data_IF_648237243998
#
_entry.id   IF_648237243998
#
_cell.length_a   1.000
_cell.length_b   1.000
_cell.length_c   1.000
_cell.angle_alpha   90.00
_cell.angle_beta   90.00
_cell.angle_gamma   90.00
#
_symmetry.space_group_name_H-M   'P 1'
#
loop_
_entity.id
_entity.type
_entity.pdbx_description
1 polymer ?
#
# COMPACT_ATOMS: atom_id res chain seq x y z
N UNK A 1 -46.67 -2.67 45.42
CA UNK A 1 -45.18 -3.10 45.27
C UNK A 1 -44.81 -2.97 43.82
N UNK A 2 -43.73 -2.23 43.22
CA UNK A 2 -43.28 -1.92 41.91
C UNK A 2 -41.64 -1.68 42.00
N UNK A 3 -40.21 -2.89 41.71
CA UNK A 3 -39.02 -2.11 41.86
C UNK A 3 -38.87 -1.33 40.80
N UNK A 4 -38.18 -0.28 40.81
CA UNK A 4 -37.23 0.88 39.94
C UNK A 4 -35.81 -0.03 39.76
N UNK A 5 -35.70 0.28 38.91
CA UNK A 5 -34.51 -1.08 38.31
C UNK A 5 -32.92 0.80 38.77
N UNK A 6 -32.41 0.63 39.38
CA UNK A 6 -31.57 1.86 40.01
C UNK A 6 -30.29 1.24 39.05
N UNK A 7 -29.85 2.22 37.78
CA UNK A 7 -28.81 1.96 37.08
C UNK A 7 -27.96 3.16 37.49
N UNK A 8 -26.66 2.72 37.93
CA UNK A 8 -25.27 3.37 38.48
C UNK A 8 -24.93 3.14 37.10
N UNK A 9 -24.36 4.51 36.60
CA UNK A 9 -23.26 5.30 35.17
C UNK A 9 -22.35 5.84 35.89
N UNK A 10 -21.12 5.54 36.05
CA UNK A 10 -20.15 6.41 36.22
C UNK A 10 -18.46 5.42 36.27
N UNK A 11 -17.54 6.15 35.92
CA UNK A 11 -17.09 6.71 34.98
C UNK A 11 -15.58 6.48 35.03
N UNK A 12 -14.67 6.72 33.82
CA UNK A 12 -13.10 6.98 33.58
C UNK A 12 -12.29 5.58 34.59
N UNK A 13 -11.06 5.34 33.65
CA UNK A 13 -9.73 5.72 33.12
C UNK A 13 -9.42 4.47 32.48
N UNK A 14 -8.70 4.82 31.12
CA UNK A 14 -7.77 3.49 31.08
C UNK A 14 -6.42 4.57 30.97
N UNK A 15 -5.56 4.13 32.11
CA UNK A 15 -3.74 4.84 32.22
C UNK A 15 -3.16 3.72 32.08
N UNK A 16 -1.88 4.15 31.46
CA UNK A 16 -0.07 3.38 31.29
C UNK A 16 -0.42 2.95 30.50
N UNK A 17 0.97 3.45 29.26
CA UNK A 17 1.55 2.53 28.40
C UNK A 17 2.91 1.52 29.50
N UNK A 18 3.31 0.20 28.87
CA UNK A 18 4.54 0.77 28.68
C UNK A 18 5.31 -0.29 27.57
N UNK A 19 6.70 0.72 27.78
CA UNK A 19 7.73 0.14 26.40
C UNK A 19 8.55 -0.51 27.39
N UNK A 20 9.60 -0.94 27.58
CA UNK A 20 10.67 -1.25 26.55
C UNK A 20 11.48 -2.59 26.07
N UNK A 21 11.45 -2.46 24.95
CA UNK A 21 13.25 -3.27 24.30
C UNK A 21 13.43 -4.80 24.53
N UNK A 22 13.82 -5.24 23.61
CA UNK A 22 14.97 -6.86 23.32
C UNK A 22 15.49 -6.65 21.68
N UNK A 23 16.77 -6.24 21.82
CA UNK A 23 17.58 -6.23 21.13
C UNK A 23 17.86 -7.47 20.24
N UNK A 24 18.51 -7.94 18.80
CA UNK A 24 19.01 -8.67 18.51
C UNK A 24 19.74 -8.29 17.09
N UNK A 25 21.05 -8.25 17.02
CA UNK A 25 21.73 -8.19 16.06
C UNK A 25 22.34 -9.16 16.04
N UNK A 26 23.02 -10.17 15.32
CA UNK A 26 24.44 -10.20 14.83
C UNK A 26 25.05 -9.89 13.60
N UNK A 27 26.27 -9.64 13.77
CA UNK A 27 26.60 -9.22 12.24
C UNK A 27 27.26 -10.41 11.69
N UNK A 28 27.83 -10.24 10.25
CA UNK A 28 28.63 -11.12 9.67
C UNK A 28 29.37 -10.25 8.27
N UNK A 29 30.75 -9.82 8.74
CA UNK A 29 31.58 -9.33 7.38
C UNK A 29 32.08 -10.26 7.21
N UNK A 30 32.08 -10.74 5.72
CA UNK A 30 33.76 -10.75 5.38
C UNK A 30 33.88 -10.79 3.40
N UNK A 31 35.12 -10.39 2.93
CA UNK A 31 35.78 -9.11 2.09
C UNK A 31 35.78 -9.83 0.62
N UNK A 32 35.74 -9.48 -0.24
CA UNK A 32 36.82 -9.87 -1.48
C UNK A 32 36.72 -11.23 -2.21
N UNK A 33 36.83 -11.49 -3.54
CA UNK A 33 37.35 -11.16 -4.53
C UNK A 33 36.99 -10.89 -5.98
N UNK A 34 36.67 -9.93 -6.69
CA UNK A 34 36.40 -9.98 -8.44
C UNK A 34 37.48 -10.78 -9.22
N UNK A 35 37.73 -11.15 -9.92
CA UNK A 35 37.13 -10.73 -11.45
C UNK A 35 36.66 -11.31 -12.31
N UNK A 36 35.75 -11.46 -13.28
CA UNK A 36 36.26 -10.39 -14.73
C UNK A 36 34.87 -10.13 -15.83
N UNK A 37 34.80 -9.31 -16.28
CA UNK A 37 34.15 -8.61 -17.20
C UNK A 37 33.41 -9.78 -18.32
N UNK A 38 32.33 -8.81 -18.81
CA UNK A 38 32.24 -8.59 -20.24
C UNK A 38 31.41 -7.25 -20.21
N UNK A 39 32.12 -6.66 -21.19
CA UNK A 39 31.73 -5.21 -21.36
C UNK A 39 30.32 -4.98 -22.48
N UNK A 40 29.02 -4.48 -22.29
CA UNK A 40 28.45 -3.34 -22.36
C UNK A 40 27.56 -2.73 -21.81
N UNK A 41 28.22 -1.25 -21.74
CA UNK A 41 26.86 -0.04 -22.12
C UNK A 41 25.47 -0.42 -21.18
N UNK A 42 25.39 0.46 -19.82
CA UNK A 42 24.53 1.61 -20.04
C UNK A 42 24.44 2.47 -18.37
N UNK A 43 25.10 3.19 -18.11
CA UNK A 43 24.86 4.53 -17.09
C UNK A 43 23.80 5.10 -17.26
N UNK A 44 22.29 4.24 -16.48
CA UNK A 44 21.54 4.89 -16.50
C UNK A 44 20.56 4.47 -15.30
N UNK A 45 19.54 5.29 -14.34
CA UNK A 45 19.04 4.85 -12.98
C UNK A 45 18.46 3.87 -13.77
N UNK A 46 18.26 3.10 -12.39
CA UNK A 46 17.42 1.62 -12.40
C UNK A 46 16.16 1.84 -13.04
N UNK A 47 16.14 1.08 -14.46
CA UNK A 47 15.09 1.57 -15.25
C UNK A 47 13.17 0.95 -14.60
N UNK A 48 12.85 1.39 -13.84
CA UNK A 48 11.79 0.99 -13.26
C UNK A 48 10.90 0.57 -14.90
N UNK A 49 11.48 -0.45 -15.76
CA UNK A 49 10.77 -0.60 -16.98
C UNK A 49 9.38 -1.69 -17.12
N UNK A 50 9.00 -2.29 -15.78
CA UNK A 50 8.23 -3.03 -15.33
C UNK A 50 7.02 -2.45 -14.51
N UNK A 51 7.19 -1.08 -14.41
CA UNK A 51 6.06 -0.32 -13.81
C UNK A 51 4.99 0.09 -14.52
N UNK A 52 3.66 -0.17 -14.01
CA UNK A 52 2.68 0.08 -14.67
C UNK A 52 1.48 1.78 -14.01
N UNK A 53 1.41 2.69 -14.58
CA UNK A 53 0.90 3.93 -13.79
C UNK A 53 -0.45 3.88 -14.39
N UNK A 54 -1.09 4.43 -13.36
CA UNK A 54 -2.67 5.09 -13.78
C UNK A 54 -2.95 6.19 -12.66
N UNK A 55 -3.98 6.93 -13.87
CA UNK A 55 -4.26 9.04 -13.26
C UNK A 55 -5.14 8.48 -12.27
N UNK A 56 -5.19 9.17 -11.03
CA UNK A 56 -6.10 8.93 -9.91
C UNK A 56 -6.65 10.71 -9.91
N UNK A 57 -7.20 10.84 -9.32
CA UNK A 57 -8.05 12.13 -8.86
C UNK A 57 -9.27 11.89 -7.78
N UNK A 58 -8.81 11.74 -6.60
CA UNK A 58 -9.21 11.63 -5.05
C UNK A 58 -8.83 10.83 -4.39
N UNK A 59 -9.65 10.63 -3.52
CA UNK A 59 -8.76 9.87 -1.96
C UNK A 59 -8.29 8.28 -1.82
N UNK A 60 -6.87 8.56 -1.78
CA UNK A 60 -6.34 7.26 -1.15
C UNK A 60 -6.54 6.65 0.35
N UNK A 61 -6.98 5.34 0.44
CA UNK A 61 -6.54 5.15 1.57
C UNK A 61 -6.36 3.88 1.96
N UNK A 62 -6.12 3.49 3.55
CA UNK A 62 -5.07 2.43 3.77
C UNK A 62 -5.73 1.19 4.01
N UNK A 63 -6.80 0.85 3.77
CA UNK A 63 -7.60 0.05 3.60
C UNK A 63 -8.43 -0.55 2.68
N UNK A 64 -8.93 -1.31 1.45
CA UNK A 64 -10.17 -1.14 0.55
C UNK A 64 -11.38 -1.00 1.16
N UNK A 65 -11.73 -0.80 2.42
CA UNK A 65 -13.08 -1.09 2.55
C UNK A 65 -13.67 0.43 2.58
N UNK A 66 -15.31 0.15 2.52
CA UNK A 66 -16.01 1.28 2.11
C UNK A 66 -16.15 2.35 3.13
N UNK A 67 -15.08 2.26 4.51
CA UNK A 67 -15.52 3.12 5.42
C UNK A 67 -14.21 4.46 4.99
N UNK A 68 -14.92 5.75 5.00
CA UNK A 68 -14.69 7.15 5.56
C UNK A 68 -13.50 7.07 5.77
N UNK A 69 -13.64 6.88 6.79
CA UNK A 69 -12.31 7.14 7.74
C UNK A 69 -11.25 6.39 7.59
N UNK A 70 -10.82 5.73 7.08
CA UNK A 70 -9.84 4.80 5.96
C UNK A 70 -9.12 5.78 5.39
N UNK A 71 -9.19 7.35 4.75
CA UNK A 71 -8.73 7.87 3.82
C UNK A 71 -7.09 8.60 4.34
N UNK A 72 -6.10 7.97 3.90
CA UNK A 72 -4.40 8.71 4.35
C UNK A 72 -4.35 9.67 3.51
N UNK A 73 -4.76 9.71 2.23
CA UNK A 73 -4.50 11.26 1.49
C UNK A 73 -5.24 11.50 0.49
N UNK A 74 -5.26 12.26 -0.53
CA UNK A 74 -5.71 12.68 -1.61
C UNK A 74 -4.63 13.00 -2.58
N UNK A 75 -4.57 12.43 -4.19
CA UNK A 75 -4.13 12.49 -5.28
C UNK A 75 -4.64 13.05 -6.27
N UNK A 76 -4.20 13.60 -6.89
CA UNK A 76 -4.53 14.20 -8.32
C UNK A 76 -4.05 14.23 -9.48
N UNK A 77 -2.52 12.67 -9.31
CA UNK A 77 -1.95 12.81 -10.69
C UNK A 77 -1.66 11.13 -10.12
N UNK A 78 -0.44 10.51 -11.49
CA UNK A 78 -0.39 9.67 -12.11
C UNK A 78 0.11 8.72 -10.54
N UNK A 79 -0.23 6.83 -10.27
CA UNK A 79 0.76 6.90 -9.27
C UNK A 79 0.51 5.00 -9.76
N UNK A 80 1.75 4.50 -9.27
CA UNK A 80 2.50 3.33 -9.61
C UNK A 80 1.35 2.01 -9.38
N UNK A 81 0.95 1.07 -9.93
CA UNK A 81 0.27 -0.11 -9.75
C UNK A 81 0.61 -0.87 -9.20
N UNK A 82 0.48 -1.55 -7.71
CA UNK A 82 1.28 -3.38 -7.81
C UNK A 82 0.94 -4.66 -8.23
N UNK A 83 -0.20 -4.21 -9.26
CA UNK A 83 -1.08 -5.33 -10.05
C UNK A 83 -2.42 -6.09 -8.27
N UNK A 84 -2.74 -5.87 -7.20
CA UNK A 84 -3.20 -6.18 -6.82
C UNK A 84 -4.74 -5.08 -6.53
N UNK A 85 -5.66 -6.39 -6.88
CA UNK A 85 -6.92 -5.58 -6.49
C UNK A 85 -8.15 -6.40 -5.39
N UNK A 86 -9.29 -5.61 -5.16
CA UNK A 86 -10.05 -6.65 -4.43
C UNK A 86 -10.93 -6.74 -5.46
N UNK A 87 -11.74 -8.03 -4.80
CA UNK A 87 -13.25 -8.24 -5.22
C UNK A 87 -14.26 -7.23 -5.87
N UNK A 88 -14.44 -6.17 -5.05
CA UNK A 88 -15.13 -4.87 -5.09
C UNK A 88 -14.62 -3.75 -5.88
N UNK A 89 -13.25 -4.37 -6.74
CA UNK A 89 -12.53 -3.43 -7.61
C UNK A 89 -11.67 -2.38 -6.96
N UNK A 90 -10.99 -2.26 -5.52
CA UNK A 90 -10.42 -1.73 -4.99
C UNK A 90 -8.59 -1.54 -5.66
N UNK A 91 -8.03 -0.90 -6.10
CA UNK A 91 -6.50 -1.31 -6.81
C UNK A 91 -5.36 -0.22 -5.33
N UNK A 92 -4.82 -1.57 -5.58
CA UNK A 92 -3.78 -1.37 -4.76
C UNK A 92 -2.55 -0.53 -5.27
N UNK A 93 -1.86 0.97 -4.90
CA UNK A 93 -1.38 1.55 -5.82
C UNK A 93 -0.24 2.14 -4.92
N UNK A 94 1.43 2.26 -5.10
CA UNK A 94 2.39 2.86 -4.50
C UNK A 94 2.48 4.05 -4.47
N UNK A 95 2.11 4.71 -3.34
CA UNK A 95 2.23 6.14 -3.03
C UNK A 95 4.26 7.11 -3.08
N UNK A 96 4.78 7.96 -3.70
CA UNK A 96 5.87 8.13 -3.71
C UNK A 96 6.34 8.23 -2.44
N UNK A 97 5.87 8.15 -1.21
CA UNK A 97 6.37 7.75 0.37
C UNK A 97 6.89 6.23 0.35
N UNK A 98 6.59 6.02 -0.96
CA UNK A 98 6.65 4.31 -0.66
C UNK A 98 6.10 3.59 0.12
N UNK A 99 5.01 3.99 0.50
CA UNK A 99 3.85 3.73 1.30
C UNK A 99 3.06 3.29 0.09
N UNK A 100 2.02 2.00 0.66
CA UNK A 100 0.91 1.77 -0.07
C UNK A 100 -0.15 2.16 0.13
N UNK A 101 -1.29 2.37 -0.51
CA UNK A 101 -2.69 2.77 -0.57
C UNK A 101 -3.39 2.27 -1.71
N UNK A 102 -4.89 2.32 -1.33
CA UNK A 102 -5.92 1.65 -1.59
C UNK A 102 -6.80 2.77 -2.67
N UNK A 103 -7.11 2.60 -4.03
CA UNK A 103 -8.09 3.64 -4.68
C UNK A 103 -8.71 3.00 -5.27
N UNK A 104 -9.92 3.84 -4.97
CA UNK A 104 -11.44 3.23 -4.73
C UNK A 104 -11.65 3.52 -6.76
N UNK A 105 -12.29 3.07 -7.79
CA UNK A 105 -12.61 2.74 -9.35
C UNK A 105 -13.16 4.27 -9.48
N UNK A 106 -14.01 4.56 -8.84
CA UNK A 106 -14.84 5.63 -9.12
C UNK A 106 -13.86 7.03 -8.74
N UNK A 107 -12.36 6.89 -8.58
CA UNK A 107 -11.73 8.43 -8.44
C UNK A 107 -10.12 8.01 -9.57
N UNK A 108 -10.78 6.64 -10.52
CA UNK A 108 -9.60 6.05 -11.50
C UNK A 108 -9.83 6.71 -12.70
N UNK A 109 -9.13 7.70 -12.94
CA UNK A 109 -9.27 8.46 -14.34
C UNK A 109 -8.61 6.91 -15.51
N UNK A 110 -7.78 6.74 -15.59
CA UNK A 110 -7.47 5.41 -16.42
C UNK A 110 -8.45 4.46 -16.84
N UNK A 111 -8.62 3.97 -17.29
CA UNK A 111 -9.21 2.70 -17.95
C UNK A 111 -8.84 1.32 -17.23
N UNK A 112 -9.91 0.75 -16.85
CA UNK A 112 -9.18 -1.07 -16.00
C UNK A 112 -8.90 -1.58 -17.07
N UNK A 113 -8.91 -1.65 -18.96
CA UNK A 113 -8.36 -2.18 -19.94
C UNK A 113 -7.12 -1.57 -20.14
N UNK A 114 -6.69 -0.54 -19.93
CA UNK A 114 -5.54 -0.15 -20.22
C UNK A 114 -4.14 -0.33 -19.17
N UNK A 115 -5.10 -0.37 -17.52
CA UNK A 115 -4.45 -0.52 -16.62
C UNK A 115 -3.74 -2.23 -17.01
N UNK A 116 -4.90 -2.83 -17.06
CA UNK A 116 -4.64 -4.16 -17.75
C UNK A 116 -3.77 -5.00 -18.00
N UNK A 117 -3.86 -3.96 -19.54
CA UNK A 117 -2.94 -4.22 -20.90
C UNK A 117 -1.46 -3.79 -20.61
N UNK A 118 -1.72 -2.92 -19.81
CA UNK A 118 0.17 -2.46 -18.84
C UNK A 118 0.37 -3.45 -17.85
N UNK A 119 -0.08 -3.94 -17.29
CA UNK A 119 0.39 -5.06 -16.50
C UNK A 119 0.37 -6.33 -16.85
N UNK A 120 -0.32 -6.46 -17.90
CA UNK A 120 0.13 -7.90 -18.58
C UNK A 120 1.23 -7.89 -19.54
N UNK A 121 1.22 -6.79 -20.02
CA UNK A 121 2.43 -6.40 -21.31
C UNK A 121 3.92 -6.41 -20.27
N UNK A 122 3.75 -5.84 -19.26
CA UNK A 122 4.77 -6.00 -17.98
C UNK A 122 4.95 -7.34 -17.12
N UNK A 123 4.09 -8.36 -17.39
CA UNK A 123 4.04 -9.45 -16.70
C UNK A 123 3.69 -9.41 -15.27
N UNK A 124 3.13 -8.36 -14.98
CA UNK A 124 2.71 -8.19 -13.58
C UNK A 124 1.21 -9.22 -13.30
N UNK A 125 1.39 -10.36 -12.67
CA UNK A 125 -0.10 -10.50 -12.59
C UNK A 125 -1.05 -10.02 -11.52
N UNK A 126 -2.21 -9.56 -12.01
CA UNK A 126 -3.71 -9.27 -11.38
C UNK A 126 -3.73 -10.26 -10.37
N UNK A 127 -3.44 -9.80 -9.33
CA UNK A 127 -3.93 -10.62 -8.21
C UNK A 127 -5.47 -10.13 -7.38
N UNK A 128 -6.41 -11.24 -7.16
CA UNK A 128 -7.78 -10.59 -6.27
C UNK A 128 -6.75 -10.76 -4.93
N UNK A 129 -7.40 -9.93 -3.84
CA UNK A 129 -7.69 -9.83 -2.55
C UNK A 129 -9.07 -9.88 -2.30
N UNK A 130 -9.51 -10.42 -1.17
CA UNK A 130 -10.36 -9.98 0.07
C UNK A 130 -10.28 -8.47 0.26
N UNK A 131 -11.35 -8.17 0.19
CA UNK A 131 -11.64 -6.83 1.25
C UNK A 131 -11.74 -7.29 2.56
#
# INVERSE_FOLDING_TARGET
MIPIPTNPQAVATPEASPLPSKTSTPAKTDEGTNPQVDASSQTTKPLETNSCWIAVNGNIRSQPTSVESNTITSFNRELLVTGKQTQRGWIQVRLPSYKLGWVHPSVILTSKEEMSSCLSKKGIPIRKISD
#
